data_IF_617064088945
#
_entry.id   IF_617064088945
#
_cell.length_a   1.000
_cell.length_b   1.000
_cell.length_c   1.000
_cell.angle_alpha   90.00
_cell.angle_beta   90.00
_cell.angle_gamma   90.00
#
_symmetry.space_group_name_H-M   'P 1'
#
loop_
_entity.id
_entity.type
_entity.pdbx_description
1 polymer ?
#
# COMPACT_ATOMS: atom_id res chain seq x y z
N UNK A 1 25.67 -10.36 2.46
CA UNK A 1 25.07 -9.28 1.77
C UNK A 1 24.37 -9.75 1.03
N UNK A 2 22.87 -8.88 0.49
CA UNK A 2 21.61 -9.59 -0.04
C UNK A 2 21.69 -8.79 -1.23
N UNK A 3 22.03 -9.29 -2.44
CA UNK A 3 22.34 -8.78 -3.79
C UNK A 3 20.86 -8.25 -4.28
N UNK A 4 20.92 -6.85 -4.63
CA UNK A 4 19.44 -6.70 -5.15
C UNK A 4 20.08 -6.03 -6.88
N UNK A 5 19.14 -6.32 -8.04
CA UNK A 5 19.03 -6.26 -9.11
C UNK A 5 19.48 -5.09 -9.75
N UNK A 6 19.18 -4.07 -9.15
CA UNK A 6 19.10 -2.49 -9.92
C UNK A 6 19.53 -1.50 -8.44
N UNK A 7 19.50 -2.20 -7.65
CA UNK A 7 20.22 -1.09 -6.58
C UNK A 7 20.95 -0.85 -5.21
N UNK A 8 22.55 -1.91 -5.24
CA UNK A 8 23.32 -2.16 -5.44
C UNK A 8 23.28 -3.08 -3.85
N UNK A 9 23.81 -3.58 -3.01
CA UNK A 9 23.54 -4.44 -1.91
C UNK A 9 23.56 -4.16 -0.28
N UNK A 10 22.20 -4.98 0.18
CA UNK A 10 21.77 -4.63 1.45
C UNK A 10 22.51 -5.20 2.33
N UNK A 11 23.15 -4.87 3.37
CA UNK A 11 24.03 -5.56 4.35
C UNK A 11 23.34 -5.70 5.32
N UNK A 12 22.74 -7.03 6.18
CA UNK A 12 22.47 -7.52 6.65
C UNK A 12 23.48 -7.79 8.27
N UNK A 13 23.83 -7.05 8.58
CA UNK A 13 24.44 -7.48 9.77
C UNK A 13 23.88 -8.03 11.27
N UNK A 14 23.73 -9.43 11.49
CA UNK A 14 22.93 -9.79 12.37
C UNK A 14 24.59 -10.24 13.60
N UNK A 15 26.17 -9.70 13.31
CA UNK A 15 26.81 -9.99 14.54
C UNK A 15 26.60 -9.58 15.61
N UNK A 16 25.87 -8.20 16.47
CA UNK A 16 25.36 -8.09 17.58
C UNK A 16 24.60 -8.40 17.90
N UNK A 17 24.04 -9.74 17.97
CA UNK A 17 23.51 -10.49 18.80
C UNK A 17 23.84 -11.96 19.41
N UNK A 18 23.06 -12.25 20.60
CA UNK A 18 23.76 -12.75 21.73
C UNK A 18 23.68 -14.48 20.67
N UNK A 19 24.29 -14.72 20.05
CA UNK A 19 24.03 -16.29 19.31
C UNK A 19 25.35 -16.60 19.03
N UNK A 20 26.22 -17.53 19.63
CA UNK A 20 27.05 -18.74 18.85
C UNK A 20 26.42 -19.68 17.94
N UNK A 21 27.47 -20.20 17.11
CA UNK A 21 27.24 -21.10 15.96
C UNK A 21 26.37 -22.24 16.34
N UNK A 22 26.57 -22.73 17.73
CA UNK A 22 25.55 -23.81 17.98
C UNK A 22 23.71 -23.06 17.93
N UNK A 23 24.00 -22.10 18.87
CA UNK A 23 22.23 -21.59 18.52
C UNK A 23 22.03 -21.29 17.40
N UNK A 24 22.76 -20.67 16.52
CA UNK A 24 22.54 -20.51 15.16
C UNK A 24 22.03 -22.30 14.36
N UNK A 25 22.40 -22.89 14.66
CA UNK A 25 22.27 -24.23 13.91
C UNK A 25 20.74 -24.53 14.33
N UNK A 26 20.78 -24.24 15.67
CA UNK A 26 19.61 -24.41 16.27
C UNK A 26 18.07 -23.41 15.82
N UNK A 27 18.30 -22.53 15.86
CA UNK A 27 17.44 -21.71 15.00
C UNK A 27 17.09 -22.41 13.85
N UNK A 28 18.12 -22.28 12.95
CA UNK A 28 17.48 -23.49 11.69
C UNK A 28 17.17 -24.54 11.25
N UNK A 29 17.88 -25.69 12.62
CA UNK A 29 17.18 -26.98 12.77
C UNK A 29 15.33 -26.79 13.15
N UNK A 30 14.93 -25.52 13.67
CA UNK A 30 13.93 -25.20 14.47
C UNK A 30 12.91 -24.47 13.33
N UNK A 31 13.55 -23.50 12.20
CA UNK A 31 12.32 -23.33 11.06
C UNK A 31 12.22 -24.20 9.82
N UNK A 32 13.47 -25.51 10.05
CA UNK A 32 13.08 -26.14 9.20
C UNK A 32 11.99 -27.61 9.53
N UNK A 33 12.18 -28.17 10.48
CA UNK A 33 11.34 -28.70 11.79
C UNK A 33 9.73 -28.30 11.34
N UNK A 34 10.14 -26.74 11.78
CA UNK A 34 8.82 -25.46 11.44
C UNK A 34 7.61 -25.60 10.17
N UNK A 35 8.77 -26.41 9.44
CA UNK A 35 8.47 -25.88 8.35
C UNK A 35 8.43 -24.95 7.28
N UNK A 36 8.92 -23.91 7.66
CA UNK A 36 8.85 -22.36 7.06
C UNK A 36 9.26 -22.45 5.60
N UNK A 37 9.74 -23.14 5.05
CA UNK A 37 10.19 -23.34 3.45
C UNK A 37 8.64 -23.84 2.74
N UNK A 38 8.06 -24.64 3.15
CA UNK A 38 6.60 -25.19 2.73
C UNK A 38 5.71 -24.04 3.40
N UNK A 39 5.65 -23.38 4.18
CA UNK A 39 4.78 -22.21 4.78
C UNK A 39 5.06 -21.16 3.71
N UNK A 40 5.93 -20.68 3.41
CA UNK A 40 6.91 -19.73 2.06
C UNK A 40 5.92 -20.51 0.75
N UNK A 41 6.49 -21.82 0.15
CA UNK A 41 5.66 -22.39 -0.80
C UNK A 41 3.97 -21.93 -1.01
N UNK A 42 3.66 -22.63 0.15
CA UNK A 42 2.03 -22.01 0.40
C UNK A 42 1.58 -20.72 0.25
N UNK A 43 1.90 -20.23 0.80
CA UNK A 43 1.85 -18.64 0.58
C UNK A 43 1.78 -18.16 -1.06
N UNK A 44 3.23 -18.43 -2.07
CA UNK A 44 3.51 -18.00 -3.09
C UNK A 44 2.57 -18.90 -3.89
N UNK A 45 1.85 -19.96 -3.76
CA UNK A 45 1.27 -20.69 -4.44
C UNK A 45 0.24 -20.38 -4.75
N UNK A 46 -0.57 -19.40 -3.81
CA UNK A 46 -1.66 -18.93 -3.50
C UNK A 46 -3.19 -19.69 -2.39
N UNK A 47 -1.88 -20.70 -2.13
CA UNK A 47 -3.10 -21.38 -0.84
C UNK A 47 -3.85 -21.06 -0.26
N UNK A 48 -4.91 -21.52 0.42
CA UNK A 48 -5.53 -20.82 1.54
C UNK A 48 -5.19 -20.65 3.20
N UNK A 49 -4.06 -20.14 3.29
CA UNK A 49 -3.33 -20.31 4.44
C UNK A 49 -3.49 -18.82 5.59
N UNK A 50 -4.69 -18.62 4.89
CA UNK A 50 -5.16 -17.55 5.90
C UNK A 50 -6.64 -18.32 6.27
N UNK A 51 -6.47 -18.81 7.14
CA UNK A 51 -7.45 -20.40 7.65
C UNK A 51 -8.71 -19.72 7.90
N UNK A 52 -8.73 -18.16 8.61
CA UNK A 52 -10.01 -18.50 9.66
C UNK A 52 -10.97 -17.63 8.50
N UNK A 53 -10.68 -17.14 8.13
CA UNK A 53 -11.20 -16.18 6.61
C UNK A 53 -11.30 -17.35 5.50
N UNK A 54 -10.64 -18.38 5.32
CA UNK A 54 -10.17 -19.21 4.00
C UNK A 54 -10.02 -18.55 2.85
N UNK A 55 -9.21 -18.09 2.57
CA UNK A 55 -8.21 -16.91 1.62
C UNK A 55 -6.73 -17.04 1.39
N UNK A 56 -6.49 -17.00 0.71
CA UNK A 56 -5.00 -16.94 -0.40
C UNK A 56 -4.53 -15.72 0.37
N UNK A 57 -3.44 -15.60 0.46
CA UNK A 57 -2.09 -13.99 0.94
C UNK A 57 -1.35 -14.08 -0.12
N UNK A 58 -1.29 -13.12 -0.99
CA UNK A 58 -0.59 -12.85 -2.58
C UNK A 58 -0.43 -11.25 -2.10
N UNK A 59 0.04 -10.89 -1.42
CA UNK A 59 0.88 -9.58 -1.37
C UNK A 59 1.95 -9.67 -2.50
N UNK A 60 2.83 -10.59 -2.67
CA UNK A 60 3.78 -11.02 -3.29
C UNK A 60 3.15 -10.82 -4.86
N UNK A 61 2.23 -11.37 -5.45
CA UNK A 61 1.56 -11.09 -6.78
C UNK A 61 1.65 -9.56 -7.22
N UNK A 62 1.49 -8.67 -6.21
CA UNK A 62 0.60 -7.47 -6.39
C UNK A 62 2.28 -6.37 -6.97
N UNK A 63 3.76 -7.22 -6.80
CA UNK A 63 5.26 -6.88 -6.85
C UNK A 63 5.41 -8.24 -7.92
N UNK A 64 5.24 -9.02 -8.40
CA UNK A 64 5.42 -9.76 -9.52
C UNK A 64 6.16 -9.09 -10.75
N UNK A 65 7.54 -9.19 -11.01
CA UNK A 65 7.33 -8.13 -12.20
C UNK A 65 7.67 -9.19 -13.17
N UNK A 66 7.54 -10.63 -12.69
CA UNK A 66 7.92 -11.28 -14.04
C UNK A 66 7.06 -12.00 -14.68
N UNK A 67 6.51 -13.15 -15.30
CA UNK A 67 5.40 -13.34 -16.65
C UNK A 67 4.57 -14.55 -16.21
N UNK A 68 5.00 -15.28 -15.01
CA UNK A 68 5.10 -16.54 -14.04
C UNK A 68 3.31 -16.50 -13.99
N UNK A 69 2.45 -17.14 -14.07
CA UNK A 69 0.90 -17.29 -13.47
C UNK A 69 1.03 -16.94 -12.08
N UNK A 70 0.32 -16.25 -11.47
CA UNK A 70 0.26 -16.69 -9.99
C UNK A 70 -1.22 -16.84 -9.95
N UNK A 71 -1.83 -17.89 -9.40
CA UNK A 71 -2.76 -18.65 -9.26
C UNK A 71 -3.62 -19.04 -7.92
N UNK A 72 -5.24 -18.74 -8.07
CA UNK A 72 -5.64 -18.95 -7.00
C UNK A 72 -7.26 -19.48 -7.51
N UNK A 73 -7.58 -20.53 -6.95
CA UNK A 73 -8.76 -21.23 -7.36
C UNK A 73 -8.56 -21.59 -8.78
N UNK A 74 -7.55 -21.48 -9.48
CA UNK A 74 -7.54 -22.26 -10.38
C UNK A 74 -7.35 -20.94 -11.65
N UNK A 75 -7.52 -19.59 -11.04
CA UNK A 75 -7.84 -18.82 -11.53
C UNK A 75 -6.28 -17.82 -11.57
N UNK A 76 -5.27 -17.31 -12.65
CA UNK A 76 -4.48 -16.52 -12.60
C UNK A 76 -4.97 -14.85 -12.30
N UNK A 77 -4.53 -14.74 -11.54
CA UNK A 77 -5.02 -12.56 -10.86
C UNK A 77 -4.08 -12.13 -11.96
N UNK A 78 -2.84 -12.20 -12.06
CA UNK A 78 -1.85 -11.41 -12.71
C UNK A 78 -2.41 -10.56 -13.71
N UNK A 79 -3.43 -10.95 -14.72
CA UNK A 79 -3.87 -10.08 -15.65
C UNK A 79 -4.82 -9.01 -14.57
N UNK A 80 -5.61 -8.94 -13.62
CA UNK A 80 -6.37 -8.22 -12.91
C UNK A 80 -5.23 -7.33 -12.34
N UNK A 81 -3.95 -7.61 -11.32
CA UNK A 81 -3.28 -6.90 -11.44
C UNK A 81 -2.43 -5.85 -12.04
N UNK A 82 -2.26 -6.65 -13.18
CA UNK A 82 -1.89 -5.74 -14.32
C UNK A 82 -2.14 -4.41 -15.03
N UNK A 83 -3.37 -4.59 -15.18
CA UNK A 83 -4.66 -4.04 -15.21
C UNK A 83 -5.13 -2.80 -14.46
N UNK A 84 -4.86 -3.09 -13.31
CA UNK A 84 -5.39 -2.18 -11.82
C UNK A 84 -3.90 -1.30 -12.08
N UNK A 85 -2.27 -1.78 -12.05
CA UNK A 85 -1.08 -0.87 -11.96
C UNK A 85 -1.06 0.00 -13.44
N UNK A 86 -1.61 -0.20 -14.68
CA UNK A 86 -2.08 0.27 -15.58
C UNK A 86 -3.23 1.30 -15.55
N UNK A 87 -4.00 1.06 -14.98
CA UNK A 87 -5.17 2.39 -14.52
C UNK A 87 -4.86 2.94 -13.54
N UNK A 88 -4.07 2.75 -12.78
CA UNK A 88 -3.16 3.78 -11.80
C UNK A 88 -2.26 4.51 -12.25
N UNK A 89 -1.51 3.99 -13.07
CA UNK A 89 -0.34 4.87 -14.07
C UNK A 89 -1.19 5.47 -15.00
N UNK A 90 -1.84 5.58 -15.61
CA UNK A 90 -2.65 6.64 -16.08
C UNK A 90 -3.28 7.49 -15.46
N UNK A 91 -3.95 7.21 -14.54
CA UNK A 91 -4.95 8.56 -13.87
C UNK A 91 -3.78 9.40 -12.70
N UNK A 92 -2.80 8.80 -12.40
CA UNK A 92 -1.90 9.29 -11.68
C UNK A 92 -1.20 10.50 -12.84
N UNK A 93 -0.64 10.05 -13.90
CA UNK A 93 -0.13 10.85 -15.06
C UNK A 93 -1.09 11.92 -15.76
N UNK A 94 -2.46 11.75 -15.70
CA UNK A 94 -3.17 12.52 -15.72
C UNK A 94 -3.35 13.40 -14.77
N UNK A 95 -3.69 13.77 -13.57
CA UNK A 95 -2.95 14.54 -11.90
C UNK A 95 -2.00 15.31 -12.28
N UNK A 96 -0.73 14.36 -12.36
CA UNK A 96 0.43 14.84 -12.30
C UNK A 96 0.79 15.92 -13.18
N UNK A 97 0.45 15.93 -14.93
CA UNK A 97 0.44 16.25 -15.82
C UNK A 97 -0.45 17.94 -15.69
N UNK A 98 -1.37 17.69 -14.48
CA UNK A 98 -2.54 18.80 -14.82
C UNK A 98 -3.49 18.54 -15.77
N UNK A 99 -3.36 17.75 -16.60
CA UNK A 99 -4.76 17.60 -17.62
C UNK A 99 -6.30 16.98 -16.67
N UNK A 100 -6.21 16.50 -15.68
CA UNK A 100 -7.16 16.22 -14.52
C UNK A 100 -7.07 17.37 -14.13
N UNK A 101 -8.41 18.30 -14.08
CA UNK A 101 -8.73 19.43 -13.28
C UNK A 101 -10.23 18.87 -12.53
N UNK A 102 -9.76 20.22 -11.34
CA UNK A 102 -10.92 20.52 -10.68
C UNK A 102 -12.13 21.17 -11.42
N UNK A 103 -13.36 21.34 -10.31
CA UNK A 103 -14.81 21.69 -11.02
C UNK A 103 -14.86 22.85 -11.38
N UNK A 104 -13.61 23.56 -11.27
CA UNK A 104 -13.30 25.06 -11.90
C UNK A 104 -12.17 24.87 -12.49
N UNK A 105 -11.89 24.10 -13.45
CA UNK A 105 -10.97 23.58 -14.47
C UNK A 105 -9.57 24.17 -14.26
N UNK A 106 -9.19 24.48 -12.85
CA UNK A 106 -8.17 24.67 -12.15
C UNK A 106 -6.91 23.20 -12.26
N UNK A 107 -5.77 22.78 -11.81
CA UNK A 107 -4.93 22.21 -11.58
C UNK A 107 -5.21 21.82 -10.37
N UNK A 108 -5.42 20.29 -9.86
CA UNK A 108 -4.78 19.59 -8.59
C UNK A 108 -3.74 19.76 -8.07
N UNK A 109 -3.63 20.37 -6.46
CA UNK A 109 -2.63 21.11 -6.08
C UNK A 109 -2.43 20.32 -4.97
N UNK A 110 -3.27 19.07 -4.45
CA UNK A 110 -3.59 18.85 -2.96
C UNK A 110 -4.57 17.17 -3.27
N UNK A 111 -3.74 16.47 -2.36
CA UNK A 111 -4.27 15.02 -2.57
C UNK A 111 -4.37 14.78 -0.92
N UNK A 112 -5.93 14.25 -0.81
CA UNK A 112 -6.14 13.66 0.75
C UNK A 112 -6.60 12.62 0.67
N UNK A 113 -5.69 11.73 0.79
CA UNK A 113 -6.14 10.06 1.32
C UNK A 113 -7.18 10.11 2.89
N UNK A 114 -8.25 9.49 2.76
CA UNK A 114 -9.14 9.07 3.91
C UNK A 114 -8.68 7.89 3.80
N UNK A 115 -8.57 6.99 5.02
CA UNK A 115 -8.33 5.95 5.24
C UNK A 115 -8.13 5.28 6.69
N UNK A 116 -8.10 4.31 7.35
CA UNK A 116 -7.67 3.82 8.61
C UNK A 116 -6.53 2.75 8.82
N UNK A 117 -5.77 2.31 9.27
CA UNK A 117 -5.24 1.52 9.60
C UNK A 117 -4.09 1.02 8.38
N UNK A 118 -4.03 0.04 7.97
CA UNK A 118 -3.70 -0.60 6.31
C UNK A 118 -4.06 0.24 5.71
N UNK A 119 -5.09 1.13 5.07
CA UNK A 119 -4.93 2.02 4.13
C UNK A 119 -4.73 3.49 4.51
N UNK A 120 -3.64 3.97 5.40
CA UNK A 120 -3.25 5.22 5.84
C UNK A 120 -2.22 4.83 5.88
N UNK A 121 -1.39 4.11 7.39
CA UNK A 121 -0.56 4.19 7.18
C UNK A 121 0.78 3.44 6.47
N UNK A 122 0.56 2.67 5.42
CA UNK A 122 1.58 2.47 4.33
C UNK A 122 1.97 3.30 3.41
N UNK A 123 0.68 4.03 3.07
CA UNK A 123 0.80 5.18 2.54
C UNK A 123 1.29 6.29 2.89
N UNK A 124 1.23 6.47 4.18
CA UNK A 124 1.85 7.74 4.77
C UNK A 124 3.33 7.83 4.92
N UNK A 125 3.96 6.21 5.22
CA UNK A 125 5.12 5.92 5.62
C UNK A 125 6.14 6.11 4.45
N UNK A 126 4.97 5.50 2.96
CA UNK A 126 5.98 5.49 1.90
C UNK A 126 6.05 7.31 1.33
N UNK A 127 5.24 8.09 1.51
CA UNK A 127 5.21 8.97 1.12
C UNK A 127 6.42 10.40 1.83
N UNK A 128 6.37 9.83 3.20
CA UNK A 128 7.58 10.46 3.73
C UNK A 128 8.55 9.91 3.64
N UNK A 129 8.62 8.99 3.57
CA UNK A 129 10.24 7.85 2.46
C UNK A 129 10.65 8.81 1.92
N UNK A 130 9.49 9.15 0.89
CA UNK A 130 10.22 9.33 -0.91
C UNK A 130 9.95 10.85 -1.10
N UNK A 131 10.03 11.31 -0.06
CA UNK A 131 9.58 12.93 -0.32
C UNK A 131 10.74 13.48 -1.16
N UNK A 132 11.86 13.39 -1.04
CA UNK A 132 12.92 13.62 -2.29
C UNK A 132 12.42 13.76 -3.98
N UNK A 133 11.58 12.38 -3.82
CA UNK A 133 10.73 12.02 -5.68
C UNK A 133 9.26 12.44 -5.34
N UNK A 134 9.22 13.45 -4.67
CA UNK A 134 7.77 14.22 -4.74
C UNK A 134 7.82 14.67 -6.19
N UNK A 135 6.74 14.85 -6.76
CA UNK A 135 6.05 15.75 -7.87
C UNK A 135 5.50 16.87 -8.05
N UNK A 136 5.29 17.29 -7.13
CA UNK A 136 5.12 18.86 -6.49
C UNK A 136 3.52 18.66 -5.79
N UNK A 137 2.78 17.32 -5.68
CA UNK A 137 1.36 17.37 -5.53
C UNK A 137 1.44 17.70 -4.26
N UNK A 138 1.14 18.09 -3.05
CA UNK A 138 0.59 18.18 -1.75
C UNK A 138 -0.16 16.79 -0.74
N UNK A 139 0.89 16.11 -0.54
CA UNK A 139 -0.11 14.51 0.11
C UNK A 139 -0.61 15.06 1.75
N UNK A 140 -1.69 14.83 1.70
CA UNK A 140 -2.69 15.00 3.44
C UNK A 140 -2.89 13.25 3.60
N UNK A 141 -3.12 12.72 5.16
CA UNK A 141 -3.47 11.98 5.25
C UNK A 141 -4.42 12.02 6.19
N UNK A 142 -5.80 11.31 6.25
CA UNK A 142 -6.81 11.26 7.56
C UNK A 142 -7.49 10.57 7.36
N UNK A 143 -7.43 9.77 9.06
CA UNK A 143 -7.48 8.58 9.43
C UNK A 143 -8.26 8.60 10.80
N UNK A 144 -8.23 9.59 11.20
CA UNK A 144 -8.82 9.55 12.74
C UNK A 144 -10.74 10.18 12.04
N UNK A 145 -11.86 9.11 13.06
CA UNK A 145 -12.55 9.18 13.00
C UNK A 145 -13.31 10.56 13.66
N UNK A 146 -12.21 11.13 14.77
CA UNK A 146 -12.39 12.43 15.09
C UNK A 146 -12.45 13.52 14.28
N UNK A 147 -13.31 14.51 13.77
CA UNK A 147 -13.53 15.11 12.21
C UNK A 147 -12.68 16.29 12.68
N UNK A 148 -12.11 16.47 14.25
CA UNK A 148 -10.73 17.62 13.92
C UNK A 148 -9.45 17.01 13.01
N UNK A 149 -9.61 16.15 12.66
CA UNK A 149 -8.40 15.95 11.94
C UNK A 149 -8.24 16.05 10.27
N UNK A 150 -9.58 15.95 9.68
CA UNK A 150 -10.29 16.44 8.81
C UNK A 150 -10.08 17.57 8.73
N UNK A 151 -10.65 18.32 9.71
CA UNK A 151 -10.91 19.83 9.90
C UNK A 151 -9.85 20.48 9.63
N UNK A 152 -8.74 20.41 10.60
CA UNK A 152 -7.64 20.50 10.40
C UNK A 152 -6.84 20.35 8.84
N UNK A 153 -6.63 19.81 8.03
CA UNK A 153 -6.64 19.48 7.03
C UNK A 153 -7.29 20.26 6.01
N UNK A 154 -8.95 20.65 6.24
CA UNK A 154 -9.45 21.75 5.20
C UNK A 154 -9.10 22.80 5.25
N UNK A 155 -8.58 23.33 6.31
CA UNK A 155 -8.27 24.59 6.58
C UNK A 155 -6.62 24.64 5.69
N UNK A 156 -6.03 23.91 5.31
CA UNK A 156 -5.27 23.55 4.73
C UNK A 156 -5.00 23.79 2.76
N UNK A 157 -6.53 23.19 2.53
CA UNK A 157 -6.16 22.69 1.06
C UNK A 157 -7.87 23.73 0.21
N UNK A 158 -7.57 23.53 -0.98
CA UNK A 158 -8.91 24.53 -1.78
C UNK A 158 -10.13 23.48 -2.39
N UNK A 159 -11.13 23.63 -2.35
CA UNK A 159 -11.53 22.58 -2.74
C UNK A 159 -11.63 22.81 -4.62
N UNK A 160 -11.04 23.95 -5.31
CA UNK A 160 -11.09 23.68 -6.34
C UNK A 160 -9.68 22.93 -7.26
N UNK A 161 -8.83 22.95 -5.98
CA UNK A 161 -7.91 21.85 -6.51
C UNK A 161 -7.17 20.58 -5.68
N UNK A 162 -8.77 20.17 -4.84
CA UNK A 162 -7.73 18.99 -4.07
C UNK A 162 -8.96 17.80 -4.66
N UNK A 163 -7.96 16.76 -4.41
CA UNK A 163 -8.35 15.29 -5.09
C UNK A 163 -8.82 14.80 -3.53
N UNK A 164 -9.53 14.14 -3.50
CA UNK A 164 -9.63 13.01 -2.64
C UNK A 164 -9.89 11.66 -2.92
N UNK A 165 -8.60 10.50 -2.11
CA UNK A 165 -8.91 9.62 -2.07
C UNK A 165 -9.43 8.78 -1.19
N UNK A 166 -10.50 7.58 -1.67
CA UNK A 166 -11.63 6.85 0.17
C UNK A 166 -10.78 5.72 -0.22
N UNK A 167 -9.66 5.55 0.60
CA UNK A 167 -9.10 4.05 0.74
C UNK A 167 -9.96 3.32 1.65
N UNK A 168 -10.95 2.31 1.25
CA UNK A 168 -11.67 1.52 2.60
C UNK A 168 -11.69 -0.32 1.55
N UNK A 169 -11.20 -0.69 1.96
CA UNK A 169 -11.48 -2.65 1.60
C UNK A 169 -12.69 -2.90 1.07
N UNK A 170 -13.82 -2.39 1.98
CA UNK A 170 -14.92 -2.84 2.65
C UNK A 170 -15.94 -2.01 1.92
N UNK A 171 -15.29 -0.86 2.08
CA UNK A 171 -16.59 0.97 1.90
C UNK A 171 -16.95 1.10 2.79
N UNK A 172 -17.22 0.33 3.68
CA UNK A 172 -18.02 0.32 5.16
C UNK A 172 -17.29 1.08 6.00
N UNK A 173 -16.64 1.09 6.25
CA UNK A 173 -15.61 1.23 7.38
C UNK A 173 -16.13 2.36 8.03
N UNK A 174 -16.49 2.73 8.98
CA UNK A 174 -17.35 3.69 9.59
C UNK A 174 -16.34 5.10 9.69
N UNK A 175 -15.46 5.04 10.26
CA UNK A 175 -14.44 6.13 10.59
C UNK A 175 -14.08 6.48 9.03
N UNK A 176 -13.30 5.88 7.96
CA UNK A 176 -13.35 6.40 6.35
C UNK A 176 -15.00 6.84 5.75
N UNK A 177 -15.85 6.18 6.15
CA UNK A 177 -17.20 6.73 5.28
C UNK A 177 -17.57 8.16 6.04
N UNK A 178 -17.59 7.86 7.43
CA UNK A 178 -17.67 9.59 7.92
C UNK A 178 -16.94 10.71 7.88
N UNK A 179 -15.81 9.96 7.45
CA UNK A 179 -15.04 11.41 6.71
C UNK A 179 -14.94 11.49 5.09
N UNK A 180 -15.33 10.39 4.35
CA UNK A 180 -15.76 10.96 3.22
C UNK A 180 -16.96 11.73 3.17
N UNK A 181 -17.74 10.85 3.51
CA UNK A 181 -19.58 11.78 4.05
C UNK A 181 -19.09 13.51 4.37
N UNK A 182 -17.94 13.67 5.24
CA UNK A 182 -18.08 15.07 5.57
C UNK A 182 -16.88 15.80 4.76
N UNK A 183 -15.73 15.26 4.27
CA UNK A 183 -15.05 15.64 2.72
C UNK A 183 -16.24 15.85 1.47
N UNK A 184 -16.98 15.30 1.36
CA UNK A 184 -18.26 15.35 0.13
C UNK A 184 -19.08 16.71 0.97
N UNK A 185 -19.36 16.51 2.01
CA UNK A 185 -20.32 17.57 2.17
C UNK A 185 -19.66 19.36 2.54
N UNK A 186 -18.49 19.20 2.66
CA UNK A 186 -17.36 20.26 2.47
C UNK A 186 -16.92 21.29 0.79
N UNK A 187 -17.11 19.92 -0.01
CA UNK A 187 -17.27 20.14 -1.39
C UNK A 187 -18.32 20.76 -2.05
N UNK A 188 -19.40 20.63 -1.63
CA UNK A 188 -20.80 20.98 -2.03
C UNK A 188 -21.59 22.16 -1.34
#
# INVERSE_FOLDING_TARGET
>A
RLHTQNDGEILLDYSKNRINDEVWDLLLALAKVRRVDAARDAMFSGQHINITENRAVLHTALRNRGTDPVLVDDKDVMPDVRAELTHMKEFTNKVISGVWRGCTGKQITDVVNIGIGGSDLGPLMVTEALKPYGKGLHSHFVSNIDGTHLAEVLKKVNYETTLFIVASKTFTTQETITNATSAKSWLL
#
